data_IF_032806696509
#
_entry.id   IF_032806696509
#
_cell.length_a   1.000
_cell.length_b   1.000
_cell.length_c   1.000
_cell.angle_alpha   90.00
_cell.angle_beta   90.00
_cell.angle_gamma   90.00
#
_symmetry.space_group_name_H-M   'P 1'
#
loop_
_entity.id
_entity.type
_entity.pdbx_description
1 polymer ?
#
# COMPACT_ATOMS: atom_id res chain seq x y z
N UNK A 1 6.48 14.76 6.89
CA UNK A 1 5.20 15.21 6.44
C UNK A 1 4.57 13.95 6.58
N UNK A 2 3.44 13.96 6.69
CA UNK A 2 2.54 12.90 6.95
C UNK A 2 1.94 13.11 5.29
N UNK A 3 1.66 12.15 4.59
CA UNK A 3 1.10 11.85 3.25
C UNK A 3 -0.23 10.85 3.23
N UNK A 4 -1.51 11.14 2.74
CA UNK A 4 -2.63 10.47 2.68
C UNK A 4 -3.07 10.22 1.76
N UNK A 5 -3.54 9.60 0.82
CA UNK A 5 -4.10 9.57 -0.67
C UNK A 5 -6.02 8.93 -0.38
N UNK A 6 -6.81 9.47 -1.37
CA UNK A 6 -7.65 8.58 -1.38
C UNK A 6 -7.40 6.83 -1.43
N UNK A 7 -8.58 6.02 -1.07
CA UNK A 7 -8.15 4.40 -1.31
C UNK A 7 -8.79 4.75 -2.74
N UNK A 8 -7.41 3.54 -3.10
CA UNK A 8 -8.01 3.61 -4.49
C UNK A 8 -6.55 3.01 -5.55
N UNK A 9 -6.96 2.51 -6.81
CA UNK A 9 -5.94 1.73 -7.33
C UNK A 9 -5.73 2.64 -9.26
N UNK A 10 -4.80 2.28 -9.48
CA UNK A 10 -4.39 2.99 -11.20
C UNK A 10 -4.64 1.99 -11.85
N UNK A 11 -5.86 2.10 -12.74
CA UNK A 11 -5.24 1.40 -14.02
C UNK A 11 -4.62 1.99 -15.15
N UNK A 12 -3.94 0.80 -15.68
CA UNK A 12 -3.63 1.61 -17.44
C UNK A 12 -4.61 1.16 -18.26
N UNK A 13 -5.08 2.24 -18.90
CA UNK A 13 -5.91 1.45 -20.26
C UNK A 13 -5.52 2.62 -21.46
N UNK A 14 -5.54 2.06 -22.59
CA UNK A 14 -5.22 2.52 -24.05
C UNK A 14 -6.61 3.22 -24.70
N UNK A 15 -6.81 4.33 -25.08
CA UNK A 15 -7.87 4.95 -25.46
C UNK A 15 -7.16 5.89 -26.70
N UNK A 16 -7.63 5.63 -27.61
CA UNK A 16 -7.06 6.11 -29.03
C UNK A 16 -5.58 5.88 -29.49
N UNK A 17 -4.45 5.19 -29.41
CA UNK A 17 -3.68 4.84 -29.45
C UNK A 17 -2.52 5.67 -27.94
N UNK A 18 -3.37 6.49 -27.27
CA UNK A 18 -2.60 7.44 -26.03
C UNK A 18 -2.95 5.87 -24.34
N UNK A 19 -1.17 5.89 -24.22
CA UNK A 19 -1.66 5.35 -22.50
C UNK A 19 -2.09 6.16 -21.54
N UNK A 20 -3.77 6.10 -20.86
CA UNK A 20 -3.95 6.55 -20.05
C UNK A 20 -4.07 5.55 -18.66
N UNK A 21 -3.50 6.26 -17.34
CA UNK A 21 -3.67 5.87 -16.45
C UNK A 21 -5.75 6.12 -15.62
N UNK A 22 -6.26 5.24 -15.35
CA UNK A 22 -7.76 5.70 -14.72
C UNK A 22 -7.42 5.47 -12.99
N UNK A 23 -7.83 6.22 -12.26
CA UNK A 23 -8.31 6.03 -11.37
C UNK A 23 -9.51 5.21 -10.69
N UNK A 24 -9.44 4.43 -9.98
CA UNK A 24 -10.82 3.22 -9.61
C UNK A 24 -10.54 3.75 -7.96
N UNK A 25 -11.42 4.40 -7.38
CA UNK A 25 -11.73 4.46 -5.99
C UNK A 25 -12.00 3.49 -5.30
N UNK A 26 -11.47 3.12 -4.12
CA UNK A 26 -12.11 1.85 -3.42
C UNK A 26 -12.80 1.98 -2.39
N UNK A 27 -13.83 1.12 -2.14
CA UNK A 27 -14.72 1.09 -0.89
C UNK A 27 -14.13 0.21 0.25
N UNK A 28 -13.76 0.94 1.10
CA UNK A 28 -13.04 -0.25 2.17
C UNK A 28 -13.95 -0.80 3.24
N UNK A 29 -15.28 -0.46 3.11
CA UNK A 29 -16.37 -0.76 3.51
C UNK A 29 -17.01 -2.04 2.67
N UNK A 30 -16.60 -2.45 1.39
CA UNK A 30 -17.28 -3.59 0.16
C UNK A 30 -17.36 -4.32 0.80
N UNK A 31 -16.34 -5.20 1.73
CA UNK A 31 -15.69 -6.67 2.17
C UNK A 31 -15.04 -7.31 0.89
N UNK A 32 -14.92 -6.35 -0.30
CA UNK A 32 -13.71 -7.05 -0.74
C UNK A 32 -12.38 -7.19 -0.89
N UNK A 33 -11.71 -8.00 -0.95
CA UNK A 33 -10.37 -8.77 -0.87
C UNK A 33 -9.54 -7.58 -1.76
N UNK A 34 -8.50 -6.81 -0.82
CA UNK A 34 -7.41 -6.24 -1.47
C UNK A 34 -6.52 -6.66 -1.19
N UNK A 35 -5.55 -6.24 -1.85
CA UNK A 35 -3.81 -6.46 -1.86
C UNK A 35 -3.11 -5.17 -2.04
N UNK A 36 -2.22 -5.09 -0.63
CA UNK A 36 -1.35 -3.88 -0.89
C UNK A 36 0.33 -4.09 -1.09
N UNK A 37 0.94 -3.07 -1.57
CA UNK A 37 2.36 -3.70 -1.68
C UNK A 37 2.52 -2.21 -1.24
N UNK A 38 3.58 -2.87 0.31
CA UNK A 38 4.07 -1.68 0.90
C UNK A 38 5.76 -1.77 0.42
N UNK A 39 6.87 -1.00 0.02
CA UNK A 39 7.80 -1.46 -0.66
C UNK A 39 9.01 0.15 0.05
N UNK A 40 10.06 -0.08 0.53
CA UNK A 40 11.12 0.77 0.86
C UNK A 40 12.29 0.32 -0.10
N UNK A 41 12.93 1.24 -0.61
CA UNK A 41 14.43 1.50 -1.02
C UNK A 41 14.61 2.66 -1.60
N UNK A 42 15.75 3.22 -1.51
CA UNK A 42 16.70 4.05 -1.53
C UNK A 42 16.01 5.12 -1.24
N UNK A 43 15.82 5.59 0.34
CA UNK A 43 14.83 6.10 0.88
C UNK A 43 13.38 6.73 1.04
N UNK A 44 13.52 5.77 -0.08
CA UNK A 44 11.36 6.26 -0.57
C UNK A 44 10.25 4.87 -0.42
N UNK A 45 9.81 5.23 0.18
CA UNK A 45 8.26 4.46 0.30
C UNK A 45 7.58 4.50 -1.10
N UNK A 46 6.63 3.18 -0.97
CA UNK A 46 5.60 3.56 -2.16
C UNK A 46 4.88 2.60 -1.45
N UNK A 47 3.72 2.79 -1.95
CA UNK A 47 2.88 2.20 -1.21
C UNK A 47 1.78 1.63 -2.91
N UNK A 48 1.43 0.73 -3.39
CA UNK A 48 0.20 0.38 -3.68
C UNK A 48 -0.92 -0.56 -3.49
N UNK A 49 -1.98 -0.82 -3.87
CA UNK A 49 -3.20 -0.75 -3.80
C UNK A 49 -3.76 -1.25 -5.08
N UNK A 50 -4.65 -2.64 -4.84
CA UNK A 50 -5.22 -3.08 -5.49
C UNK A 50 -6.44 -4.21 -5.33
N UNK A 51 -7.71 -4.90 -5.97
CA UNK A 51 -8.68 -5.97 -5.98
C UNK A 51 -7.44 -7.22 -5.52
N UNK A 52 -7.24 -8.46 -4.53
CA UNK A 52 -6.38 -9.14 -4.29
C UNK A 52 -6.12 -10.01 -6.00
N UNK A 53 -6.88 -10.11 -6.90
CA UNK A 53 -7.19 -10.92 -7.87
C UNK A 53 -7.09 -9.97 -9.33
N UNK A 54 -6.20 -9.00 -9.20
CA UNK A 54 -5.68 -8.36 -10.09
C UNK A 54 -3.77 -8.31 -10.05
N UNK A 55 -2.92 -8.03 -10.89
CA UNK A 55 -1.44 -7.93 -11.01
C UNK A 55 -1.45 -6.51 -10.04
N UNK A 56 -0.09 -6.33 -9.17
CA UNK A 56 0.08 -4.86 -9.14
C UNK A 56 0.18 -3.96 -10.06
N UNK A 57 -0.45 -2.82 -9.70
CA UNK A 57 -0.82 -1.48 -10.70
C UNK A 57 1.05 -0.98 -10.72
N UNK A 58 1.43 -0.22 -12.09
CA UNK A 58 2.45 -0.14 -12.34
C UNK A 58 2.31 1.35 -11.58
N UNK A 59 1.48 2.33 -11.63
CA UNK A 59 1.72 3.39 -10.87
C UNK A 59 0.95 3.16 -9.44
N UNK A 60 1.76 3.78 -8.50
CA UNK A 60 1.70 3.69 -6.80
C UNK A 60 0.43 4.54 -6.28
N UNK A 61 0.06 4.41 -5.52
CA UNK A 61 -1.21 4.96 -4.60
C UNK A 61 -0.49 6.17 -3.99
N UNK A 62 0.85 5.61 -3.21
CA UNK A 62 1.52 6.95 -2.50
C UNK A 62 2.81 6.55 -2.66
N UNK A 63 3.78 7.89 -3.25
CA UNK A 63 5.17 7.76 -3.42
C UNK A 63 5.61 9.04 -2.44
N UNK A 64 6.46 8.70 -1.68
CA UNK A 64 7.27 9.48 -0.48
C UNK A 64 8.58 8.95 -0.18
N UNK A 65 9.47 10.58 0.23
CA UNK A 65 10.88 10.07 0.84
C UNK A 65 10.66 10.17 2.26
N UNK A 66 11.18 9.08 2.56
CA UNK A 66 11.69 8.69 4.43
C UNK A 66 12.69 8.86 4.38
N UNK A 67 13.30 9.31 5.69
CA UNK A 67 14.70 8.40 6.28
C UNK A 67 14.38 7.34 7.30
N UNK A 68 14.18 6.13 7.39
CA UNK A 68 14.25 5.17 8.09
C UNK A 68 14.69 5.36 9.50
N UNK A 69 15.72 5.99 8.98
CA UNK A 69 17.03 6.31 10.79
C UNK A 69 16.19 6.98 11.50
N UNK A 70 15.59 7.87 10.89
CA UNK A 70 14.84 8.73 12.18
C UNK A 70 13.28 8.43 12.92
N UNK A 71 12.94 7.27 12.63
CA UNK A 71 11.81 6.74 12.90
C UNK A 71 11.69 5.14 13.44
N UNK A 72 12.97 4.09 12.64
CA UNK A 72 13.24 3.07 13.55
C UNK A 72 14.20 2.72 14.38
N UNK A 73 14.21 1.91 15.47
CA UNK A 73 15.20 1.44 16.16
C UNK A 73 16.22 0.62 15.39
N UNK A 74 16.98 0.32 15.69
CA UNK A 74 17.83 -1.30 15.03
C UNK A 74 17.22 -2.36 15.27
N UNK A 75 16.17 -2.72 16.18
CA UNK A 75 15.40 -3.60 16.37
C UNK A 75 13.88 -3.45 16.54
N UNK A 76 13.43 -3.55 15.83
CA UNK A 76 12.03 -3.64 15.36
C UNK A 76 10.90 -4.34 15.37
N UNK A 77 9.67 -4.46 15.47
CA UNK A 77 8.81 -5.89 14.98
C UNK A 77 7.70 -5.14 14.00
N UNK A 78 7.25 -5.80 12.95
CA UNK A 78 6.71 -5.66 11.62
C UNK A 78 5.03 -6.28 12.31
N UNK A 79 4.17 -6.02 11.96
CA UNK A 79 3.03 -5.87 12.12
C UNK A 79 1.59 -5.52 11.92
N UNK A 80 0.51 -5.94 12.16
CA UNK A 80 -0.86 -4.54 12.05
C UNK A 80 -1.11 -4.48 12.82
N UNK A 81 -1.36 -2.67 13.20
CA UNK A 81 -2.19 -3.02 13.95
C UNK A 81 -4.24 -1.87 13.54
N UNK A 82 -4.96 -2.39 14.33
CA UNK A 82 -6.60 -1.92 13.80
C UNK A 82 -7.07 -1.53 14.99
N UNK A 83 -8.27 -0.18 14.83
CA UNK A 83 -9.11 -0.10 15.54
C UNK A 83 -10.27 0.14 15.07
N UNK A 84 -11.59 -0.18 16.16
CA UNK A 84 -12.99 -0.16 15.49
C UNK A 84 -13.40 1.61 16.25
N UNK A 85 -14.28 2.55 15.60
CA UNK A 85 -14.56 3.51 16.43
C UNK A 85 -15.75 2.58 16.83
N UNK A 86 -17.02 3.52 15.97
CA UNK A 86 -18.69 3.51 16.86
C UNK A 86 -19.15 3.00 16.22
N UNK A 87 -18.81 1.64 15.13
CA UNK A 87 -19.70 0.74 14.48
C UNK A 87 -18.87 -0.54 14.32
N UNK A 88 -19.53 -1.16 14.11
CA UNK A 88 -19.05 -2.72 13.90
C UNK A 88 -18.19 -3.15 12.57
N UNK A 89 -16.94 -3.03 12.32
CA UNK A 89 -16.27 -2.95 11.39
C UNK A 89 -15.36 -4.42 11.77
N UNK A 90 -15.09 -4.95 10.56
CA UNK A 90 -13.57 -5.98 10.77
C UNK A 90 -12.52 -5.72 9.81
N UNK A 91 -11.14 -5.97 10.49
CA UNK A 91 -9.84 -5.59 10.17
C UNK A 91 -9.25 -6.81 9.50
N UNK A 92 -9.16 -8.10 8.86
CA UNK A 92 -8.92 -9.18 8.67
C UNK A 92 -7.68 -9.23 7.46
N UNK A 93 -6.66 -9.73 8.01
CA UNK A 93 -5.40 -10.32 6.96
C UNK A 93 -5.63 -11.55 6.52
N UNK A 94 -5.64 -11.62 5.93
CA UNK A 94 -6.15 -13.02 5.27
C UNK A 94 -4.72 -13.46 4.72
N UNK A 95 -4.07 -13.17 4.60
CA UNK A 95 -2.55 -12.98 4.16
C UNK A 95 -1.47 -12.16 4.42
N UNK A 96 0.09 -12.54 4.40
CA UNK A 96 0.90 -11.41 4.56
C UNK A 96 2.17 -11.95 4.48
N UNK A 97 3.15 -11.64 3.52
CA UNK A 97 4.69 -11.55 3.74
C UNK A 97 5.79 -10.64 4.08
N UNK A 98 6.99 -11.06 4.55
CA UNK A 98 7.55 -10.16 5.06
C UNK A 98 8.94 -10.27 4.62
N UNK A 99 9.75 -9.46 3.70
CA UNK A 99 11.15 -9.64 3.68
C UNK A 99 11.83 -8.15 3.88
N UNK A 100 13.33 -8.14 4.71
CA UNK A 100 13.75 -7.39 4.39
C UNK A 100 15.56 -7.71 4.23
N UNK A 101 16.04 -7.38 3.43
CA UNK A 101 17.25 -7.75 2.70
C UNK A 101 18.38 -6.72 2.92
N UNK A 102 18.34 -5.92 4.26
CA UNK A 102 19.37 -5.34 4.76
C UNK A 102 20.14 -5.95 5.44
N UNK A 103 21.62 -5.67 5.15
CA UNK A 103 22.52 -6.35 5.95
C UNK A 103 22.74 -6.08 7.50
N UNK A 104 22.71 -7.10 8.08
CA UNK A 104 22.89 -6.50 9.70
C UNK A 104 24.33 -6.58 9.56
N UNK A 105 25.04 -5.46 9.89
CA UNK A 105 26.27 -4.69 10.28
C UNK A 105 26.40 -5.09 11.46
#
# INVERSE_FOLDING_TARGET
MLVSEKAGYWVQTRTGGKNQSLFKEVKLSSGDKYKAWIEYKRSTVTVTLAPAHLKKPKRPLIETQVNLSEVVLERMYTGFAGSMGRGVERHDIWSWTFENTAKNS
#
